data_IF_785307497760
#
_entry.id   IF_785307497760
#
_cell.length_a   1.000
_cell.length_b   1.000
_cell.length_c   1.000
_cell.angle_alpha   90.00
_cell.angle_beta   90.00
_cell.angle_gamma   90.00
#
_symmetry.space_group_name_H-M   'P 1'
#
loop_
_entity.id
_entity.type
_entity.pdbx_description
1 polymer ?
#
# COMPACT_ATOMS: atom_id res chain seq x y z
N UNK A 1 -10.17 -23.74 -11.33
CA UNK A 1 -10.30 -23.19 -9.63
C UNK A 1 -9.72 -21.61 -9.54
N UNK A 2 -10.39 -20.28 -9.22
CA UNK A 2 -10.03 -19.52 -8.73
C UNK A 2 -9.14 -19.72 -7.72
N UNK A 3 -8.12 -18.77 -7.74
CA UNK A 3 -7.03 -18.35 -6.35
C UNK A 3 -6.86 -17.02 -6.55
N UNK A 4 -6.64 -15.93 -5.40
CA UNK A 4 -6.20 -14.64 -4.85
C UNK A 4 -5.62 -14.69 -3.94
N UNK A 5 -5.02 -13.59 -4.12
CA UNK A 5 -3.93 -13.03 -2.81
C UNK A 5 -4.32 -12.15 -2.19
N UNK A 6 -4.24 -12.54 -0.93
CA UNK A 6 -4.46 -11.31 0.37
C UNK A 6 -3.48 -11.43 0.79
N UNK A 7 -3.43 -9.55 2.25
CA UNK A 7 -2.36 -9.43 3.13
C UNK A 7 -2.86 -10.19 4.46
N UNK A 8 -2.45 -11.06 5.12
CA UNK A 8 -2.45 -11.61 6.33
C UNK A 8 -2.18 -10.87 7.36
N UNK A 9 -0.88 -10.59 7.01
CA UNK A 9 -0.33 -9.71 8.17
C UNK A 9 0.00 -8.19 7.68
N UNK A 10 -0.28 -7.20 8.00
CA UNK A 10 0.60 -6.04 7.42
C UNK A 10 1.30 -6.15 8.14
N UNK A 11 2.54 -5.55 7.03
CA UNK A 11 3.76 -4.97 7.66
C UNK A 11 4.17 -3.01 7.56
N UNK A 12 5.32 -3.02 7.69
CA UNK A 12 5.99 -1.53 7.56
C UNK A 12 6.85 -1.87 6.72
N UNK A 13 7.23 -0.85 5.63
CA UNK A 13 8.69 -0.49 5.11
C UNK A 13 8.91 0.78 4.80
N UNK A 14 10.01 1.38 4.96
CA UNK A 14 10.75 2.65 4.39
C UNK A 14 11.63 2.83 3.73
N UNK A 15 11.66 3.66 2.65
CA UNK A 15 12.58 4.23 1.27
C UNK A 15 12.92 5.63 1.91
N UNK A 16 13.73 6.03 1.36
CA UNK A 16 14.69 7.62 1.39
C UNK A 16 15.38 7.40 0.08
N UNK A 17 14.27 8.61 -0.59
CA UNK A 17 14.75 9.32 -1.73
C UNK A 17 15.02 10.60 -1.83
N UNK A 18 15.98 11.24 -2.53
CA UNK A 18 16.42 12.61 -2.77
C UNK A 18 16.57 13.14 -1.08
N UNK A 19 16.57 12.69 0.33
CA UNK A 19 16.37 13.16 1.94
C UNK A 19 14.86 12.76 1.94
N UNK A 20 13.98 12.99 1.02
CA UNK A 20 12.50 12.47 1.44
C UNK A 20 12.43 11.51 2.48
N UNK A 21 11.66 10.93 3.12
CA UNK A 21 11.30 9.79 3.68
C UNK A 21 10.20 9.39 3.55
N UNK A 22 10.22 7.82 2.75
CA UNK A 22 8.33 7.22 2.28
C UNK A 22 8.63 6.28 3.42
N UNK A 23 6.98 6.14 4.11
CA UNK A 23 7.07 5.04 5.18
C UNK A 23 5.41 4.34 5.05
N UNK A 24 5.71 2.96 4.58
CA UNK A 24 4.84 2.48 3.68
C UNK A 24 3.89 1.44 5.24
N UNK A 25 2.81 1.52 5.45
CA UNK A 25 1.72 1.05 6.60
C UNK A 25 1.14 -0.01 5.68
N UNK A 26 1.33 -1.47 6.16
CA UNK A 26 0.47 -1.99 4.70
C UNK A 26 -0.92 -2.71 6.03
N UNK A 27 -1.85 -2.86 5.76
CA UNK A 27 -2.89 -3.45 6.91
C UNK A 27 -4.40 -4.38 5.97
N UNK A 28 -4.32 -5.71 6.32
CA UNK A 28 -5.54 -6.13 5.98
C UNK A 28 -6.72 -5.36 6.39
N UNK A 29 -7.54 -5.63 5.16
CA UNK A 29 -8.84 -4.78 5.57
C UNK A 29 -9.97 -5.47 4.80
N UNK A 30 -11.15 -6.07 5.40
CA UNK A 30 -12.46 -6.35 4.83
C UNK A 30 -13.49 -5.70 4.15
N UNK A 31 -13.43 -4.11 4.44
CA UNK A 31 -14.24 -3.42 4.18
C UNK A 31 -14.06 -1.73 3.92
N UNK A 32 -14.47 -1.46 3.41
CA UNK A 32 -14.18 0.14 3.15
C UNK A 32 -14.07 1.27 4.91
N UNK A 33 -14.99 0.61 5.86
CA UNK A 33 -15.01 0.68 6.80
C UNK A 33 -13.47 0.99 7.43
N UNK A 34 -13.33 -0.55 7.71
CA UNK A 34 -11.89 -0.65 7.94
C UNK A 34 -10.64 -0.06 7.16
N UNK A 35 -10.73 0.25 5.52
CA UNK A 35 -9.97 0.76 5.55
C UNK A 35 -9.88 2.07 5.70
N UNK A 36 -10.96 3.16 6.15
CA UNK A 36 -11.15 4.40 6.12
C UNK A 36 -10.28 4.91 7.57
N UNK A 37 -10.42 4.03 8.55
CA UNK A 37 -10.28 3.52 10.22
C UNK A 37 -9.09 3.34 10.01
N UNK A 38 -8.58 3.01 9.05
CA UNK A 38 -6.95 2.17 9.09
C UNK A 38 -6.14 3.56 8.62
N UNK A 39 -6.76 4.30 7.71
CA UNK A 39 -6.29 5.41 6.90
C UNK A 39 -6.24 6.50 8.29
N UNK A 40 -6.98 6.57 8.60
CA UNK A 40 -7.44 8.11 9.82
C UNK A 40 -6.66 7.75 11.13
N UNK A 41 -6.04 6.14 11.21
CA UNK A 41 -5.05 6.27 12.64
C UNK A 41 -4.07 6.30 11.95
N UNK A 42 -4.20 6.14 11.14
CA UNK A 42 -1.86 6.23 10.22
C UNK A 42 -2.07 7.83 10.09
N UNK A 43 -2.50 8.35 9.72
CA UNK A 43 -2.74 9.85 9.81
C UNK A 43 -2.79 10.69 11.36
N UNK A 44 -3.22 10.14 11.93
CA UNK A 44 -2.97 10.39 13.27
C UNK A 44 -1.54 10.37 14.20
N UNK A 45 -1.26 9.03 13.46
CA UNK A 45 0.25 8.68 13.89
C UNK A 45 1.18 9.41 13.28
N UNK A 46 1.27 9.75 12.13
CA UNK A 46 2.20 10.76 11.47
C UNK A 46 1.54 11.74 11.25
N UNK A 47 1.12 12.83 12.06
CA UNK A 47 0.09 13.80 11.67
C UNK A 47 1.15 14.78 11.40
N UNK A 48 2.49 15.28 11.52
CA UNK A 48 3.10 15.94 11.25
C UNK A 48 3.81 15.87 9.57
N UNK A 49 3.36 14.54 9.03
CA UNK A 49 3.87 14.46 7.89
C UNK A 49 3.65 15.10 6.88
N UNK A 50 3.98 15.65 5.69
CA UNK A 50 3.42 16.58 4.54
C UNK A 50 2.34 15.38 3.66
N UNK A 51 2.59 14.32 3.84
CA UNK A 51 1.83 13.51 3.13
C UNK A 51 1.12 12.41 3.75
N UNK A 52 0.10 11.58 3.84
CA UNK A 52 -0.42 10.58 4.22
C UNK A 52 -1.26 9.73 3.07
N UNK A 53 -0.71 9.73 1.88
CA UNK A 53 -1.07 9.00 0.49
C UNK A 53 -1.98 7.91 1.15
N UNK A 54 -2.71 7.46 0.27
CA UNK A 54 -3.38 5.59 0.55
C UNK A 54 -3.83 5.16 -0.55
N UNK A 55 -4.04 3.55 -0.83
CA UNK A 55 -4.63 2.96 -1.64
C UNK A 55 -5.21 1.29 -1.27
N UNK A 56 -6.39 1.46 -1.20
CA UNK A 56 -6.94 0.25 -1.22
C UNK A 56 -7.61 -0.32 -2.18
N UNK A 57 -7.70 -1.60 -2.26
CA UNK A 57 -8.71 -2.39 -2.83
C UNK A 57 -9.26 -3.45 -1.96
N UNK A 58 -10.75 -3.87 -2.26
CA UNK A 58 -11.46 -4.80 -1.50
C UNK A 58 -12.61 -5.49 -1.99
N UNK A 59 -12.61 -7.35 -2.24
CA UNK A 59 -12.93 -7.76 -2.67
C UNK A 59 -12.23 -8.32 -3.20
N UNK A 60 -12.79 -9.97 -4.14
CA UNK A 60 -12.50 -11.03 -4.50
C UNK A 60 -12.01 -10.63 -6.16
N UNK A 61 -12.18 -9.66 -7.24
CA UNK A 61 -12.82 -9.24 -7.94
C UNK A 61 -12.56 -7.42 -8.16
N UNK A 62 -12.44 -7.00 -7.03
CA UNK A 62 -11.64 -5.86 -6.76
C UNK A 62 -13.22 -4.92 -7.09
N UNK A 63 -14.03 -5.64 -6.80
CA UNK A 63 -15.03 -4.85 -6.33
C UNK A 63 -15.10 -3.06 -6.26
N UNK A 64 -14.06 -2.58 -5.32
CA UNK A 64 -14.37 -1.34 -4.47
C UNK A 64 -12.45 -1.00 -4.63
N UNK A 65 -12.41 -0.49 -5.81
CA UNK A 65 -10.74 0.71 -5.46
C UNK A 65 -10.68 2.09 -5.38
N UNK A 66 -9.53 2.74 -4.37
CA UNK A 66 -9.79 4.10 -4.27
C UNK A 66 -8.33 4.16 -4.27
N UNK A 67 -7.66 5.48 -4.57
CA UNK A 67 -6.28 5.94 -4.10
C UNK A 67 -6.87 7.68 -3.76
N UNK A 68 -5.72 7.94 -2.85
CA UNK A 68 -5.65 9.39 -2.97
C UNK A 68 -4.39 9.75 -2.67
N UNK A 69 -4.08 10.82 -3.03
CA UNK A 69 -2.77 11.69 -3.52
C UNK A 69 -2.43 12.58 -2.37
N UNK A 70 -3.35 13.06 -1.43
CA UNK A 70 -3.23 13.78 -0.07
C UNK A 70 -2.36 15.04 -0.15
N UNK A 71 -2.72 15.81 -1.27
CA UNK A 71 -1.98 16.64 -1.43
C UNK A 71 -0.52 16.48 -2.47
N UNK A 72 -0.05 15.50 -2.71
CA UNK A 72 0.91 15.54 -4.07
C UNK A 72 0.22 15.87 -5.32
N UNK A 73 1.07 16.03 -5.99
CA UNK A 73 0.76 16.62 -7.87
C UNK A 73 -0.22 15.76 -8.00
N UNK A 74 -0.95 15.72 -8.77
CA UNK A 74 -2.09 14.24 -8.98
C UNK A 74 -1.41 13.46 -10.34
N UNK A 75 -2.18 12.33 -9.38
CA UNK A 75 -1.52 11.18 -10.09
C UNK A 75 0.17 10.45 -9.84
N UNK A 76 0.85 11.41 -8.66
CA UNK A 76 2.24 11.00 -8.53
C UNK A 76 2.01 9.63 -7.25
N UNK A 77 0.95 9.59 -6.58
CA UNK A 77 0.63 9.38 -5.39
C UNK A 77 0.24 7.64 -5.37
N UNK A 78 -1.24 7.84 -5.03
CA UNK A 78 -1.97 7.27 -4.89
C UNK A 78 -2.48 6.21 -6.29
N UNK A 79 -2.42 6.47 -7.17
CA UNK A 79 -2.07 5.87 -8.50
C UNK A 79 -1.23 4.40 -8.41
N UNK A 80 -0.07 5.63 -8.24
CA UNK A 80 1.40 4.46 -8.84
C UNK A 80 1.25 3.27 -7.36
N UNK A 81 0.39 3.64 -6.02
CA UNK A 81 0.57 2.69 -5.29
C UNK A 81 -0.65 1.82 -5.53
N UNK A 82 -1.92 1.96 -5.63
CA UNK A 82 -3.18 1.08 -6.69
C UNK A 82 -2.56 0.39 -7.32
N UNK A 83 -1.49 0.90 -8.20
CA UNK A 83 -1.00 -0.11 -9.32
C UNK A 83 -0.06 -1.28 -9.29
N UNK A 84 0.86 -0.68 -7.93
CA UNK A 84 1.24 -2.05 -7.21
C UNK A 84 -0.04 -2.96 -6.70
N UNK A 85 -0.31 -2.72 -5.58
CA UNK A 85 -0.99 -4.05 -5.30
C UNK A 85 -2.20 -4.60 -6.45
N UNK A 86 -2.94 -3.51 -7.37
CA UNK A 86 -3.58 -4.62 -8.35
C UNK A 86 -2.73 -5.54 -9.47
N UNK A 87 -0.93 -5.04 -9.16
CA UNK A 87 -0.34 -5.71 -10.54
C UNK A 87 -0.19 -6.74 -9.54
N UNK A 88 -0.04 -6.68 -8.36
CA UNK A 88 0.56 -8.18 -7.33
C UNK A 88 -0.60 -8.90 -7.33
N UNK A 89 -2.13 -8.97 -7.88
CA UNK A 89 -3.19 -9.84 -7.82
C UNK A 89 -3.88 -9.31 -6.37
N UNK A 90 -3.08 -8.29 -5.61
CA UNK A 90 -4.07 -8.48 -4.08
C UNK A 90 -5.15 -7.79 -3.51
N UNK A 91 -5.95 -8.61 -2.64
CA UNK A 91 -7.47 -8.18 -2.12
C UNK A 91 -7.32 -7.69 -1.08
N UNK A 92 -8.16 -7.07 -0.62
CA UNK A 92 -8.66 -7.07 0.81
C UNK A 92 -6.94 -6.35 1.82
N UNK A 93 -6.63 -5.58 1.09
CA UNK A 93 -5.73 -4.41 1.45
C UNK A 93 -5.77 -3.20 1.48
N UNK A 94 -5.20 -2.17 2.59
CA UNK A 94 -5.03 -0.95 2.71
C UNK A 94 -3.30 -0.53 2.55
N UNK A 95 -2.90 0.35 1.86
CA UNK A 95 -1.25 0.52 2.34
C UNK A 95 -1.52 2.37 2.52
N UNK A 96 -0.89 2.81 3.38
CA UNK A 96 -1.00 4.62 3.34
C UNK A 96 0.85 4.57 3.46
N UNK A 97 1.13 5.55 2.93
CA UNK A 97 2.62 5.98 2.04
C UNK A 97 2.54 7.61 3.23
N UNK A 98 3.49 7.49 3.87
CA UNK A 98 3.81 8.83 4.92
C UNK A 98 5.00 9.49 3.93
N UNK A 99 4.77 10.24 4.19
CA UNK A 99 6.07 11.32 3.18
C UNK A 99 6.20 12.45 4.16
N UNK A 100 7.76 12.19 4.90
CA UNK A 100 8.45 13.73 4.95
C UNK A 100 9.43 14.05 4.23
N UNK A 101 9.20 15.31 3.96
CA UNK A 101 9.68 16.37 2.85
C UNK A 101 11.68 16.42 2.76
N UNK A 102 12.26 16.16 2.07
CA UNK A 102 13.60 16.28 2.50
C UNK A 102 13.98 17.49 2.03
N UNK A 103 13.32 18.09 1.81
CA UNK A 103 14.46 19.57 1.26
C UNK A 103 15.12 19.76 -0.61
N UNK A 104 14.39 18.32 -0.96
CA UNK A 104 14.81 17.94 -2.25
C UNK A 104 13.63 18.00 -3.23
N UNK A 105 13.42 18.25 -4.21
CA UNK A 105 12.49 17.92 -4.92
C UNK A 105 12.15 16.81 -5.52
N UNK A 106 11.98 15.81 -5.63
CA UNK A 106 11.76 14.37 -6.58
C UNK A 106 11.63 14.71 -8.30
N UNK A 107 10.17 15.75 -8.60
CA UNK A 107 10.07 15.52 -10.02
C UNK A 107 8.51 14.68 -9.73
N UNK A 108 7.94 14.55 -10.67
CA UNK A 108 6.70 13.99 -11.25
C UNK A 108 7.01 12.36 -11.45
N UNK A 109 8.04 11.88 -11.98
CA UNK A 109 8.80 10.37 -12.67
C UNK A 109 9.25 10.10 -11.07
N UNK A 110 9.89 10.72 -10.40
CA UNK A 110 10.83 10.41 -9.11
C UNK A 110 9.55 9.85 -8.18
N UNK A 111 8.54 11.04 -7.26
CA UNK A 111 7.46 10.43 -7.25
C UNK A 111 6.54 9.17 -7.09
N UNK A 112 6.68 9.19 -8.46
CA UNK A 112 5.89 7.81 -9.41
C UNK A 112 6.75 7.06 -8.59
N UNK A 113 7.87 6.72 -8.83
CA UNK A 113 8.45 5.42 -8.54
C UNK A 113 9.05 5.62 -7.29
N UNK A 114 9.02 6.26 -6.70
CA UNK A 114 9.22 6.59 -4.65
C UNK A 114 7.89 5.67 -4.30
N UNK A 115 6.72 6.44 -4.83
CA UNK A 115 5.86 5.43 -4.07
C UNK A 115 5.25 4.24 -3.96
N UNK A 116 5.58 3.72 -5.85
CA UNK A 116 5.44 2.57 -6.21
C UNK A 116 6.56 1.56 -5.16
N UNK A 117 7.82 2.36 -5.22
CA UNK A 117 8.64 1.38 -4.43
C UNK A 117 8.35 1.52 -2.87
N UNK A 118 8.10 2.46 -2.17
CA UNK A 118 7.84 1.94 -0.40
C UNK A 118 6.66 1.54 -0.48
N UNK A 119 5.44 1.03 -1.27
CA UNK A 119 4.61 0.20 -1.40
C UNK A 119 5.05 -1.36 -1.13
N UNK A 120 5.65 -1.26 -2.20
CA UNK A 120 6.62 -3.11 -2.62
C UNK A 120 7.57 -3.11 -1.59
N UNK A 121 8.13 -1.94 -0.46
CA UNK A 121 8.78 -2.26 0.46
C UNK A 121 7.81 -2.63 1.66
N UNK A 122 6.84 -2.48 1.63
CA UNK A 122 5.38 -2.38 2.96
C UNK A 122 5.38 -3.64 2.74
N UNK A 123 5.40 -4.41 1.26
CA UNK A 123 4.85 -5.41 1.25
C UNK A 123 5.69 -6.87 1.28
N UNK A 124 6.72 -5.77 1.32
CA UNK A 124 8.17 -7.53 1.61
C UNK A 124 7.71 -7.69 2.76
N UNK A 125 7.56 -6.89 3.82
CA UNK A 125 7.92 -7.01 5.17
C UNK A 125 6.09 -7.38 5.72
N UNK A 126 5.23 -7.62 4.67
CA UNK A 126 3.76 -8.32 4.78
C UNK A 126 4.01 -9.67 4.44
N UNK A 127 3.15 -10.47 5.44
CA UNK A 127 2.91 -11.54 5.21
C UNK A 127 1.55 -11.80 4.29
N UNK A 128 1.98 -12.59 3.01
CA UNK A 128 0.70 -12.75 1.81
C UNK A 128 0.71 -14.40 1.67
N UNK A 129 -0.63 -14.41 1.83
CA UNK A 129 -1.11 -15.97 1.43
C UNK A 129 -2.13 -15.90 -0.14
N UNK A 130 -1.90 -17.02 -0.21
CA UNK A 130 -2.77 -17.33 -1.49
C UNK A 130 -4.04 -17.99 -1.45
N UNK A 131 -5.50 -17.64 -1.75
CA UNK A 131 -6.25 -18.61 -1.29
C UNK A 131 -7.36 -19.16 -2.64
N UNK A 132 -7.37 -20.47 -2.06
CA UNK A 132 -7.79 -21.18 -3.40
C UNK A 132 -9.32 -21.15 -3.43
N UNK A 133 -10.41 -21.37 -4.17
CA UNK A 133 -11.79 -21.50 -3.80
C UNK A 133 -12.18 -22.93 -3.39
N UNK A 134 -12.70 -22.99 -2.08
CA UNK A 134 -12.50 -24.39 -1.81
C UNK A 134 -11.74 -24.17 -0.17
N UNK A 135 -11.22 -23.51 -0.01
CA UNK A 135 -10.62 -22.97 1.61
C UNK A 135 -9.15 -23.67 1.13
N UNK A 136 -8.24 -24.10 0.27
CA UNK A 136 -6.92 -24.39 0.77
C UNK A 136 -6.29 -22.94 0.54
N UNK A 137 -5.04 -22.94 1.63
CA UNK A 137 -4.19 -21.51 1.06
C UNK A 137 -3.17 -21.83 1.27
N UNK A 138 -2.49 -21.34 0.87
CA UNK A 138 -0.71 -21.46 0.92
C UNK A 138 0.11 -20.28 1.12
N UNK A 139 0.88 -20.21 2.24
CA UNK A 139 2.01 -19.39 3.06
C UNK A 139 3.14 -18.88 2.35
N UNK A 140 2.99 -18.04 2.19
CA UNK A 140 4.60 -17.31 1.42
C UNK A 140 4.94 -16.87 2.78
N UNK A 141 6.62 -16.81 2.91
CA UNK A 141 7.63 -16.35 4.07
C UNK A 141 7.26 -14.60 4.14
N UNK A 142 7.52 -14.61 3.07
CA UNK A 142 7.22 -13.06 2.65
C UNK A 142 6.76 -12.70 1.54
N UNK A 143 6.80 -11.30 1.07
CA UNK A 143 5.67 -10.70 -0.41
C UNK A 143 6.83 -11.24 -1.58
N UNK A 144 8.10 -11.61 -1.47
CA UNK A 144 9.04 -11.72 -2.86
C UNK A 144 8.61 -13.28 -2.92
N UNK A 145 8.05 -13.70 -1.97
CA UNK A 145 7.70 -15.56 -2.51
C UNK A 145 9.16 -16.19 -1.99
N UNK A 146 10.20 -15.74 -1.51
CA UNK A 146 11.15 -16.68 -1.27
C UNK A 146 10.87 -18.10 0.09
#
# INVERSE_FOLDING_TARGET
MEEYKIVYRGGEGEIVEKKSRFIATVCPVNTEEEALLFIEKTKKKYWDARHNCHAFVIGERNELSRCSDDGEPSGTAGKPMLDVLLGNGLHNVCVVVTRYFGGTLLGTGGLVRAYSKAVQEGLANSLVIEKFLGCKMKIYTDYNGI
#
